data_IF_797363023453
#
_entry.id   IF_797363023453
#
_cell.length_a   1.000
_cell.length_b   1.000
_cell.length_c   1.000
_cell.angle_alpha   90.00
_cell.angle_beta   90.00
_cell.angle_gamma   90.00
#
_symmetry.space_group_name_H-M   'P 1'
#
loop_
_entity.id
_entity.type
_entity.pdbx_description
1 polymer ?
#
# COMPACT_ATOMS: atom_id res chain seq x y z
N UNK A 1 -1.90 14.76 -18.00
CA UNK A 1 -0.43 15.38 -17.43
C UNK A 1 -0.68 13.68 -16.45
N UNK A 2 0.11 12.82 -16.68
CA UNK A 2 0.10 11.63 -16.08
C UNK A 2 1.42 11.94 -15.23
N UNK A 3 1.53 12.94 -13.73
CA UNK A 3 2.49 12.95 -12.95
C UNK A 3 2.21 11.66 -11.93
N UNK A 4 3.05 10.55 -12.39
CA UNK A 4 3.75 9.94 -11.23
C UNK A 4 2.90 10.38 -9.71
N UNK A 5 2.45 10.08 -9.09
CA UNK A 5 2.77 10.28 -7.69
C UNK A 5 4.59 9.96 -7.11
N UNK A 6 4.62 11.39 -6.65
CA UNK A 6 5.85 11.55 -5.88
C UNK A 6 6.28 10.61 -4.26
N UNK A 7 5.61 9.02 -4.50
CA UNK A 7 6.20 8.16 -3.45
C UNK A 7 7.11 8.60 -2.44
N UNK A 8 6.75 8.56 -1.22
CA UNK A 8 8.33 8.25 -0.56
C UNK A 8 8.70 6.83 -0.49
N UNK A 9 10.14 6.80 -0.80
CA UNK A 9 11.26 5.74 -0.66
C UNK A 9 10.83 5.21 1.08
N UNK A 10 10.51 5.84 2.02
CA UNK A 10 10.29 5.71 3.25
C UNK A 10 8.91 6.17 3.63
N UNK A 11 8.19 4.95 4.27
CA UNK A 11 7.22 4.38 4.41
C UNK A 11 6.95 4.47 5.44
N UNK A 12 6.08 5.11 7.27
CA UNK A 12 5.99 4.80 8.11
C UNK A 12 7.33 3.95 9.17
N UNK A 13 8.58 4.99 8.83
CA UNK A 13 10.17 4.00 8.60
C UNK A 13 10.35 2.86 8.46
N UNK A 14 9.66 2.17 7.09
CA UNK A 14 10.59 1.35 6.61
C UNK A 14 10.24 1.74 5.26
N UNK A 15 11.27 0.62 4.33
CA UNK A 15 11.57 0.85 2.81
C UNK A 15 10.80 0.70 2.39
N UNK A 16 10.02 1.45 1.30
CA UNK A 16 9.18 1.05 0.27
C UNK A 16 9.30 0.10 -0.42
N UNK A 17 8.74 -1.15 -0.52
CA UNK A 17 9.18 -2.34 -1.76
C UNK A 17 7.55 -1.85 -2.86
N UNK A 18 6.59 -2.01 -2.51
CA UNK A 18 5.50 -1.76 -3.52
C UNK A 18 4.39 -1.02 -3.09
N UNK A 19 3.53 -0.16 -3.81
CA UNK A 19 2.88 0.69 -3.88
C UNK A 19 2.11 1.11 -4.82
N UNK A 20 0.60 1.19 -4.37
CA UNK A 20 -0.58 1.61 -5.29
C UNK A 20 -1.07 2.46 -4.93
N UNK A 21 -2.14 3.64 -5.55
CA UNK A 21 -2.99 4.53 -5.55
C UNK A 21 -4.29 3.83 -5.28
N UNK A 22 -5.12 3.82 -4.61
CA UNK A 22 -6.33 3.73 -4.81
C UNK A 22 -7.14 4.57 -5.08
N UNK A 23 -7.46 4.72 -6.51
CA UNK A 23 -8.82 5.33 -7.40
C UNK A 23 -9.64 4.40 -7.46
N UNK A 24 -10.44 4.80 -8.85
CA UNK A 24 -11.75 4.44 -9.25
C UNK A 24 -11.18 3.09 -9.87
N UNK A 25 -10.22 2.57 -10.28
CA UNK A 25 -9.96 1.13 -10.52
C UNK A 25 -10.18 0.11 -9.48
N UNK A 26 -10.45 0.68 -8.31
CA UNK A 26 -10.98 0.06 -6.83
C UNK A 26 -12.34 -0.13 -6.73
N UNK A 27 -12.42 -1.07 -5.91
CA UNK A 27 -13.80 -1.31 -5.46
C UNK A 27 -13.18 -1.83 -4.39
N UNK A 28 -13.89 -0.92 -3.01
CA UNK A 28 -13.51 -1.65 -1.49
C UNK A 28 -14.62 -2.50 -1.04
N UNK A 29 -14.21 -3.89 -0.65
CA UNK A 29 -14.84 -4.20 -0.35
C UNK A 29 -15.69 -3.98 1.38
N UNK A 30 -16.53 -4.99 1.51
CA UNK A 30 -17.15 -4.40 3.03
C UNK A 30 -16.55 -4.53 4.11
N UNK A 31 -15.16 -5.22 3.94
CA UNK A 31 -14.27 -5.17 4.97
C UNK A 31 -13.31 -4.13 4.86
N UNK A 32 -13.33 -3.10 4.25
CA UNK A 32 -11.99 -1.97 3.96
C UNK A 32 -13.13 -1.26 5.14
N UNK A 33 -12.09 -0.53 6.03
CA UNK A 33 -12.55 0.24 7.23
C UNK A 33 -12.71 1.66 6.54
N UNK A 34 -11.64 2.29 5.46
CA UNK A 34 -12.19 3.11 4.80
C UNK A 34 -11.64 3.18 3.33
N UNK A 35 -11.63 4.23 2.54
CA UNK A 35 -10.92 4.19 1.37
C UNK A 35 -9.78 5.18 1.20
N UNK A 36 -8.41 4.21 1.68
CA UNK A 36 -7.48 5.05 1.67
C UNK A 36 -7.10 6.18 -0.12
N UNK A 37 -5.80 6.86 -0.19
CA UNK A 37 -5.80 7.43 -1.12
C UNK A 37 -4.19 6.47 -1.23
N UNK A 38 -3.91 5.24 -0.47
CA UNK A 38 -2.69 4.52 -1.34
C UNK A 38 -2.81 3.80 -0.20
N UNK A 39 -1.94 2.60 -1.08
CA UNK A 39 -1.54 1.53 -0.56
C UNK A 39 -0.16 1.57 -0.31
N UNK A 40 1.10 0.98 0.85
CA UNK A 40 1.90 0.51 0.87
C UNK A 40 2.63 -0.46 1.41
N UNK A 41 3.80 -1.00 0.71
CA UNK A 41 3.92 -2.66 1.12
C UNK A 41 5.59 -2.49 1.65
N UNK A 42 6.13 -2.01 3.11
CA UNK A 42 7.16 -1.56 3.48
C UNK A 42 7.76 -2.75 3.79
N UNK A 43 9.40 -2.55 4.12
CA UNK A 43 10.23 -3.40 4.18
C UNK A 43 10.54 -3.02 6.08
N UNK A 44 10.07 -3.43 6.86
CA UNK A 44 10.66 -2.52 8.45
C UNK A 44 12.08 -3.43 8.87
N UNK A 45 13.56 -2.89 8.93
CA UNK A 45 14.53 -3.33 8.87
C UNK A 45 14.00 -4.54 10.43
N UNK A 46 14.57 -5.41 10.85
CA UNK A 46 13.92 -6.33 12.03
C UNK A 46 12.56 -6.92 11.99
N UNK A 47 11.64 -6.19 11.74
CA UNK A 47 10.14 -5.93 12.19
C UNK A 47 9.42 -6.94 11.08
N UNK A 48 10.19 -6.95 9.95
CA UNK A 48 9.51 -7.71 8.89
C UNK A 48 8.07 -6.89 7.67
N UNK A 49 7.41 -7.50 6.89
CA UNK A 49 6.80 -6.79 5.75
C UNK A 49 5.60 -5.85 6.76
N UNK A 50 5.30 -4.26 6.36
CA UNK A 50 4.52 -4.51 6.63
C UNK A 50 2.80 -3.74 5.13
N UNK A 51 2.05 -4.19 5.48
CA UNK A 51 1.03 -3.12 4.96
C UNK A 51 0.63 -2.12 5.19
N UNK A 52 1.01 -0.36 4.79
CA UNK A 52 0.13 0.43 5.63
C UNK A 52 -0.79 1.02 4.69
N UNK A 53 -2.31 1.27 4.86
CA UNK A 53 -2.76 2.17 4.11
C UNK A 53 -2.67 3.59 4.46
N UNK A 54 -2.68 4.52 3.69
CA UNK A 54 -1.97 5.99 3.65
C UNK A 54 -3.00 6.85 3.07
N UNK A 55 -2.48 8.07 3.83
CA UNK A 55 -3.59 9.26 3.27
C UNK A 55 -3.01 9.86 2.02
N UNK A 56 -3.30 11.06 1.45
CA UNK A 56 -3.31 11.56 0.28
C UNK A 56 -1.86 12.47 0.22
N UNK A 57 -1.18 12.18 1.35
CA UNK A 57 -0.13 12.76 1.44
C UNK A 57 0.86 11.42 2.12
N UNK A 58 0.47 10.62 1.51
CA UNK A 58 1.49 9.01 2.07
C UNK A 58 1.51 9.09 3.52
N UNK A 59 1.15 9.50 4.54
CA UNK A 59 0.80 9.61 5.85
C UNK A 59 0.68 7.97 6.02
N UNK A 60 0.65 7.22 7.09
CA UNK A 60 0.41 5.87 7.57
C UNK A 60 -0.68 6.10 8.66
N UNK A 61 -2.20 5.63 7.73
CA UNK A 61 -3.41 5.51 9.36
C UNK A 61 -3.41 4.23 10.30
N UNK A 62 -3.02 3.17 9.06
CA UNK A 62 -3.49 1.92 9.30
C UNK A 62 -2.39 1.06 9.39
N UNK A 63 -1.52 -0.17 9.85
CA UNK A 63 -0.22 -0.81 9.35
C UNK A 63 -1.28 -2.38 9.77
N UNK A 64 -0.69 -3.11 9.07
CA UNK A 64 -0.97 -4.70 8.93
C UNK A 64 0.56 -5.20 9.22
N UNK A 65 1.41 -5.99 9.60
CA UNK A 65 2.18 -7.11 9.70
C UNK A 65 1.78 -8.52 8.90
N UNK A 66 2.60 -8.64 8.24
CA UNK A 66 3.06 -9.79 7.15
C UNK A 66 4.29 -10.26 7.12
N UNK A 67 4.05 -12.03 6.95
CA UNK A 67 5.32 -12.71 7.25
C UNK A 67 5.95 -12.69 5.62
N UNK A 68 5.10 -12.18 4.93
CA UNK A 68 5.61 -11.79 3.26
C UNK A 68 4.98 -10.73 2.95
N UNK A 69 5.40 -10.27 1.48
CA UNK A 69 5.06 -9.62 0.50
C UNK A 69 3.50 -10.01 -0.07
N UNK A 70 3.72 -11.42 -0.56
CA UNK A 70 2.75 -12.37 -1.05
C UNK A 70 1.02 -11.91 -0.05
N UNK A 71 1.37 -12.10 1.19
CA UNK A 71 0.97 -12.20 2.30
C UNK A 71 0.12 -10.74 2.41
N UNK A 72 1.19 -9.54 2.23
CA UNK A 72 0.52 -8.14 2.18
C UNK A 72 -0.47 -8.10 1.11
N UNK A 73 -0.03 -8.44 -0.12
CA UNK A 73 -0.43 -8.35 -1.29
C UNK A 73 -1.72 -9.10 -1.11
N UNK A 74 -2.28 -10.43 -0.55
CA UNK A 74 -3.45 -10.95 -0.47
C UNK A 74 -4.80 -9.98 0.07
N UNK A 75 -4.07 -9.52 1.29
CA UNK A 75 -4.75 -9.06 2.33
C UNK A 75 -5.49 -7.87 1.56
N UNK A 76 -4.69 -6.96 0.82
CA UNK A 76 -4.82 -5.82 -0.07
C UNK A 76 -5.91 -6.27 -0.92
N UNK A 77 -5.85 -7.11 -1.70
CA UNK A 77 -6.90 -8.34 -2.71
C UNK A 77 -7.95 -8.34 -2.38
N UNK A 78 -7.69 -8.84 -0.57
CA UNK A 78 -8.93 -9.03 -0.43
C UNK A 78 -10.13 -7.64 0.60
N UNK A 79 -9.69 -6.69 0.27
CA UNK A 79 -10.06 -5.63 0.83
C UNK A 79 -10.53 -4.67 -0.20
N UNK A 80 -9.32 -4.52 -1.40
CA UNK A 80 -9.87 -3.88 -2.20
C UNK A 80 -9.55 -4.62 -4.16
N UNK A 81 -10.97 -5.06 -4.44
CA UNK A 81 -11.10 -5.10 -5.88
C UNK A 81 -9.83 -4.44 -6.91
N UNK A 82 -9.20 -4.70 -7.73
CA UNK A 82 -8.38 -4.41 -8.68
C UNK A 82 -7.00 -3.87 -8.31
N UNK A 83 -6.67 -4.20 -7.35
CA UNK A 83 -5.16 -4.02 -6.57
C UNK A 83 -4.35 -4.50 -6.85
N UNK A 84 -4.76 -5.94 -7.68
CA UNK A 84 -3.43 -6.98 -7.85
C UNK A 84 -2.60 -6.63 -9.13
N UNK A 85 -3.51 -5.66 -10.16
CA UNK A 85 -3.14 -4.83 -11.31
C UNK A 85 -2.46 -3.42 -10.94
N UNK A 86 -2.56 -2.90 -10.47
CA UNK A 86 -1.79 -1.75 -10.11
C UNK A 86 -0.40 -1.35 -9.22
N UNK A 87 -0.19 -2.47 -8.53
CA UNK A 87 0.90 -2.49 -7.82
C UNK A 87 2.25 -2.12 -8.70
N UNK A 88 2.75 -0.53 -8.35
CA UNK A 88 3.85 -0.33 -8.73
C UNK A 88 4.90 -0.37 -7.85
N UNK A 89 6.92 -0.42 -8.50
CA UNK A 89 7.88 -0.54 -7.56
C UNK A 89 8.13 1.38 -7.01
N UNK A 90 8.57 1.43 -6.28
CA UNK A 90 8.79 2.93 -5.55
C UNK A 90 10.13 3.25 -7.01
N UNK A 91 10.35 4.70 -7.48
CA UNK A 91 11.51 4.84 -7.75
C UNK A 91 12.88 4.85 -7.24
N UNK A 92 14.19 4.36 -7.47
CA UNK A 92 15.05 4.05 -7.13
C UNK A 92 15.66 5.55 -6.48
#
# INVERSE_FOLDING_TARGET
>A
MDRRPNIPTIIGGGRVLWYTRIDERHVPRKEAAAVPYGLAICDLEGSGIFLFTCADDWMPVFDSWHETVLGAKRQAAFEFEGVESTWEQPPV
#
